data_IF_433843377685
#
_entry.id   IF_433843377685
#
_cell.length_a   1.000
_cell.length_b   1.000
_cell.length_c   1.000
_cell.angle_alpha   90.00
_cell.angle_beta   90.00
_cell.angle_gamma   90.00
#
_symmetry.space_group_name_H-M   'P 1'
#
loop_
_entity.id
_entity.type
_entity.pdbx_description
1 polymer ?
#
# COMPACT_ATOMS: atom_id res chain seq x y z
N UNK A 1 -38.89 -8.92 -15.34
CA UNK A 1 -38.48 -8.63 -14.36
C UNK A 1 -39.12 -7.84 -13.42
N UNK A 2 -39.79 -9.31 -12.57
CA UNK A 2 -40.78 -9.17 -11.66
C UNK A 2 -40.85 -9.18 -10.59
N UNK A 3 -41.64 -8.39 -9.03
CA UNK A 3 -41.90 -8.82 -8.13
C UNK A 3 -40.99 -8.53 -7.25
N UNK A 4 -40.74 -7.12 -6.65
CA UNK A 4 -40.52 -6.46 -5.71
C UNK A 4 -41.81 -5.26 -5.43
N UNK A 5 -42.78 -5.90 -5.06
CA UNK A 5 -44.01 -5.46 -4.77
C UNK A 5 -44.16 -5.04 -3.29
N UNK A 6 -44.12 -3.63 -2.85
CA UNK A 6 -44.68 -3.74 -1.32
C UNK A 6 -44.12 -3.83 -0.20
N UNK A 7 -43.39 -4.59 -0.06
CA UNK A 7 -42.63 -4.72 1.42
C UNK A 7 -41.92 -3.95 2.09
N UNK A 8 -41.89 -3.07 3.14
CA UNK A 8 -41.61 -2.38 4.13
C UNK A 8 -40.63 -3.29 4.43
N UNK A 9 -39.46 -3.29 3.55
CA UNK A 9 -38.34 -4.18 3.76
C UNK A 9 -37.51 -3.16 5.13
N UNK A 10 -37.46 -1.68 5.11
CA UNK A 10 -36.46 -0.86 5.82
C UNK A 10 -37.20 -1.03 7.00
N UNK A 11 -38.66 -1.22 7.40
CA UNK A 11 -39.12 -0.96 8.55
C UNK A 11 -39.29 -2.09 9.42
N UNK A 12 -39.62 -3.79 8.66
CA UNK A 12 -39.41 -4.65 9.31
C UNK A 12 -38.19 -5.46 9.40
N UNK A 13 -37.13 -5.02 9.04
CA UNK A 13 -35.59 -5.15 9.36
C UNK A 13 -35.29 -5.19 10.83
N UNK A 14 -36.14 -5.45 11.86
CA UNK A 14 -35.75 -4.83 13.16
C UNK A 14 -34.84 -5.64 13.85
N UNK A 15 -33.78 -6.50 13.33
CA UNK A 15 -33.32 -7.38 13.84
C UNK A 15 -31.69 -7.05 13.95
N UNK A 16 -30.74 -6.45 14.86
CA UNK A 16 -29.47 -6.47 14.83
C UNK A 16 -29.20 -7.87 13.91
N UNK A 17 -27.86 -7.27 13.73
CA UNK A 17 -26.65 -8.59 13.22
C UNK A 17 -26.25 -9.48 14.48
N UNK A 18 -26.33 -8.73 16.07
CA UNK A 18 -26.39 -9.65 17.06
C UNK A 18 -26.95 -10.58 16.91
N UNK A 19 -28.90 -10.03 16.93
CA UNK A 19 -30.08 -10.66 17.04
C UNK A 19 -29.81 -11.90 15.99
N UNK A 20 -29.57 -11.63 14.63
CA UNK A 20 -29.52 -13.10 13.71
C UNK A 20 -28.64 -13.57 14.16
N UNK A 21 -27.65 -13.32 14.12
CA UNK A 21 -26.01 -14.57 15.05
C UNK A 21 -26.95 -14.99 15.84
N UNK A 22 -27.52 -14.74 17.14
CA UNK A 22 -28.14 -15.29 18.06
C UNK A 22 -29.35 -16.41 17.31
N UNK A 23 -30.62 -15.95 16.33
CA UNK A 23 -31.30 -16.82 15.68
C UNK A 23 -30.85 -17.98 15.05
N UNK A 24 -29.62 -17.66 14.29
CA UNK A 24 -29.39 -18.82 13.58
C UNK A 24 -28.21 -19.95 13.93
N UNK A 25 -27.54 -19.69 15.52
CA UNK A 25 -27.39 -20.46 16.35
C UNK A 25 -28.39 -21.42 16.94
N UNK A 26 -29.35 -20.64 17.69
CA UNK A 26 -30.72 -21.62 18.09
C UNK A 26 -31.23 -22.52 17.26
N UNK A 27 -31.59 -21.97 15.71
CA UNK A 27 -31.95 -22.78 14.82
C UNK A 27 -31.10 -23.70 14.56
N UNK A 28 -29.62 -24.11 14.56
CA UNK A 28 -29.15 -25.19 14.31
C UNK A 28 -29.03 -25.83 15.77
N UNK A 29 -29.09 -25.54 16.63
CA UNK A 29 -29.03 -26.23 18.04
C UNK A 29 -30.35 -26.81 17.87
N UNK A 30 -31.91 -25.96 17.67
CA UNK A 30 -32.77 -27.03 17.33
C UNK A 30 -33.21 -28.16 16.39
N UNK A 31 -32.17 -27.55 15.23
CA UNK A 31 -32.15 -28.64 13.99
C UNK A 31 -31.70 -30.13 14.75
N UNK A 32 -30.41 -29.52 15.32
CA UNK A 32 -29.02 -30.59 15.69
C UNK A 32 -30.32 -31.72 16.76
N UNK A 33 -31.08 -31.16 17.98
CA UNK A 33 -32.39 -31.92 18.77
C UNK A 33 -33.30 -32.41 17.84
N UNK A 34 -33.54 -32.25 16.83
CA UNK A 34 -34.75 -32.80 16.35
C UNK A 34 -34.47 -34.17 15.46
N UNK A 35 -35.42 -35.04 16.13
CA UNK A 35 -35.33 -36.23 14.96
C UNK A 35 -35.80 -36.02 13.69
N UNK A 36 -34.94 -36.89 12.88
CA UNK A 36 -34.86 -37.00 11.51
C UNK A 36 -35.92 -38.09 11.60
N UNK A 37 -37.16 -37.38 10.91
CA UNK A 37 -38.31 -38.35 10.71
C UNK A 37 -37.82 -39.97 9.48
N UNK A 38 -37.37 -39.56 8.40
CA UNK A 38 -36.49 -40.84 7.91
C UNK A 38 -35.57 -41.75 8.19
N UNK A 39 -34.68 -41.75 9.03
CA UNK A 39 -33.66 -42.29 10.13
C UNK A 39 -34.14 -42.49 11.32
N UNK A 40 -35.02 -41.99 11.89
CA UNK A 40 -35.33 -41.90 13.25
C UNK A 40 -34.34 -41.78 14.34
N UNK A 41 -33.42 -40.43 13.84
CA UNK A 41 -32.11 -40.31 14.53
C UNK A 41 -32.16 -39.10 14.84
N UNK A 42 -31.33 -38.59 16.12
CA UNK A 42 -31.09 -37.12 16.70
C UNK A 42 -29.93 -36.89 16.43
N UNK A 43 -29.47 -35.80 15.60
CA UNK A 43 -27.49 -36.11 15.32
C UNK A 43 -26.87 -35.43 16.59
N UNK A 44 -27.63 -34.92 17.64
CA UNK A 44 -26.87 -34.61 19.04
C UNK A 44 -26.69 -36.08 19.53
N UNK A 45 -27.38 -37.15 19.90
CA UNK A 45 -27.57 -38.35 20.36
C UNK A 45 -26.54 -39.43 19.53
N UNK A 46 -27.02 -39.31 18.39
CA UNK A 46 -25.86 -40.19 17.33
C UNK A 46 -24.40 -39.50 17.76
N UNK A 47 -23.93 -38.28 17.53
CA UNK A 47 -22.71 -37.89 18.04
C UNK A 47 -22.35 -38.24 19.57
N UNK A 48 -22.69 -38.13 20.01
CA UNK A 48 -22.36 -38.54 21.57
C UNK A 48 -22.37 -40.12 21.80
N UNK A 49 -23.35 -40.85 21.09
CA UNK A 49 -22.76 -42.01 20.99
C UNK A 49 -21.67 -42.89 20.13
N UNK A 50 -21.08 -41.64 19.45
CA UNK A 50 -19.38 -42.18 18.85
C UNK A 50 -18.49 -41.62 19.41
N UNK A 51 -18.94 -40.01 20.22
CA UNK A 51 -17.66 -39.27 20.43
C UNK A 51 -16.77 -39.77 21.15
N UNK A 52 -17.28 -40.89 22.24
CA UNK A 52 -16.36 -41.59 23.24
C UNK A 52 -15.06 -42.23 22.58
N UNK A 53 -15.25 -42.48 21.24
CA UNK A 53 -13.87 -43.26 20.72
C UNK A 53 -13.13 -42.16 20.08
N UNK A 54 -13.15 -41.12 20.16
CA UNK A 54 -12.65 -40.16 19.06
C UNK A 54 -11.58 -39.64 20.22
N UNK A 55 -10.23 -39.33 19.55
CA UNK A 55 -9.02 -39.20 19.98
C UNK A 55 -9.12 -37.87 20.75
N UNK A 56 -8.38 -37.45 21.86
CA UNK A 56 -8.80 -35.67 22.42
C UNK A 56 -7.97 -35.50 21.83
N UNK A 57 -7.66 -34.63 20.48
CA UNK A 57 -6.88 -33.74 20.03
C UNK A 57 -6.67 -32.66 20.92
N UNK A 58 -5.93 -32.52 22.28
CA UNK A 58 -6.17 -31.14 23.01
C UNK A 58 -4.73 -30.05 22.41
N UNK A 59 -5.55 -30.05 20.93
CA UNK A 59 -5.01 -28.78 20.29
C UNK A 59 -5.52 -27.16 21.04
N UNK A 60 -4.35 -26.21 21.09
CA UNK A 60 -4.55 -24.53 21.15
C UNK A 60 -5.82 -24.05 20.55
N UNK A 61 -6.91 -23.88 21.38
CA UNK A 61 -8.12 -23.38 20.99
C UNK A 61 -7.12 -21.63 19.90
N UNK A 62 -6.19 -21.21 20.36
CA UNK A 62 -6.03 -20.31 19.94
C UNK A 62 -4.85 -20.31 18.32
N UNK A 63 -4.23 -21.28 18.43
CA UNK A 63 -3.57 -21.30 17.57
C UNK A 63 -4.50 -21.95 16.38
N UNK A 64 -4.98 -23.19 16.30
CA UNK A 64 -6.59 -23.96 15.93
C UNK A 64 -6.92 -22.66 14.92
N UNK A 65 -7.62 -21.38 15.61
CA UNK A 65 -8.58 -20.21 15.15
C UNK A 65 -7.43 -19.21 14.44
N UNK A 66 -6.27 -19.11 14.42
CA UNK A 66 -5.44 -18.15 13.47
C UNK A 66 -5.18 -18.45 12.70
N UNK A 67 -5.37 -20.54 12.31
CA UNK A 67 -5.09 -20.90 10.91
C UNK A 67 -6.23 -20.98 10.04
N UNK A 68 -7.49 -20.55 10.80
CA UNK A 68 -8.82 -20.21 9.94
C UNK A 68 -8.51 -18.98 9.04
N UNK A 69 -8.15 -17.90 10.11
CA UNK A 69 -7.70 -16.74 9.43
C UNK A 69 -7.28 -16.29 8.41
N UNK A 70 -7.38 -14.71 7.29
CA UNK A 70 -7.29 -14.56 6.16
C UNK A 70 -5.74 -14.60 6.35
N UNK A 71 -5.16 -14.84 5.54
CA UNK A 71 -3.44 -14.77 5.30
C UNK A 71 -3.30 -14.15 4.37
N UNK A 72 -2.36 -12.92 4.76
CA UNK A 72 -1.16 -12.11 3.87
C UNK A 72 0.02 -12.06 4.20
N UNK A 73 0.73 -11.33 3.55
CA UNK A 73 2.33 -11.15 3.85
C UNK A 73 2.83 -9.47 3.37
N UNK A 74 3.08 -9.18 4.79
CA UNK A 74 3.59 -7.77 4.89
C UNK A 74 4.96 -7.65 5.06
N UNK A 75 5.47 -6.07 5.10
CA UNK A 75 7.15 -5.89 5.07
C UNK A 75 6.59 -4.83 6.30
N UNK A 76 8.03 -5.32 7.31
CA UNK A 76 8.20 -4.52 8.19
C UNK A 76 8.65 -2.75 8.41
N UNK A 77 7.67 -1.77 8.49
CA UNK A 77 8.53 -0.74 8.20
C UNK A 77 8.69 0.14 9.15
N UNK A 78 9.74 1.25 9.87
CA UNK A 78 9.88 1.76 10.68
C UNK A 78 8.42 2.09 11.82
N UNK A 79 7.29 1.79 11.08
CA UNK A 79 6.52 2.93 11.22
C UNK A 79 5.12 1.26 12.04
N UNK A 80 5.94 0.19 11.66
CA UNK A 80 5.22 -1.19 11.72
C UNK A 80 4.75 -1.73 10.91
N UNK A 81 3.82 -1.84 10.89
CA UNK A 81 3.02 -3.10 9.72
C UNK A 81 1.72 -2.51 9.13
N UNK A 82 2.13 -1.82 7.15
CA UNK A 82 1.02 -1.32 6.93
C UNK A 82 -0.26 -2.18 6.38
N UNK A 83 -1.36 -2.42 6.75
CA UNK A 83 -2.44 -2.86 5.99
C UNK A 83 -3.74 -2.13 6.05
N UNK A 84 -4.62 -2.32 5.21
CA UNK A 84 -5.56 -1.75 5.06
C UNK A 84 -5.83 -0.02 5.58
N UNK A 85 -4.41 0.59 4.99
CA UNK A 85 -4.18 2.17 4.84
C UNK A 85 -4.62 2.29 6.48
N UNK A 86 -4.25 1.40 7.26
CA UNK A 86 -3.47 1.35 8.57
C UNK A 86 -2.68 1.54 9.35
N UNK A 87 -1.85 1.41 10.09
CA UNK A 87 -0.45 0.88 10.62
C UNK A 87 -0.89 0.18 12.21
N UNK A 88 -0.11 -1.07 12.29
CA UNK A 88 -0.22 -1.70 13.22
C UNK A 88 1.15 -1.79 13.80
N UNK A 89 1.15 -1.93 15.24
CA UNK A 89 2.49 -1.70 15.98
C UNK A 89 2.37 -2.13 17.28
N UNK A 90 3.28 -3.08 17.73
CA UNK A 90 3.74 -3.64 19.18
C UNK A 90 5.08 -3.67 19.91
N UNK A 91 4.96 -3.66 21.16
CA UNK A 91 6.76 -3.00 21.28
C UNK A 91 7.84 -4.26 20.74
N UNK A 92 7.09 -5.53 20.87
CA UNK A 92 7.87 -6.59 20.04
C UNK A 92 8.68 -6.55 18.76
N UNK A 93 8.16 -6.10 17.86
CA UNK A 93 8.41 -5.93 16.69
C UNK A 93 9.23 -4.77 16.62
N UNK A 94 9.62 -3.79 17.76
CA UNK A 94 10.74 -2.89 17.60
C UNK A 94 12.33 -3.60 17.38
N UNK A 95 12.22 -5.10 18.16
CA UNK A 95 13.60 -5.63 17.93
C UNK A 95 13.69 -6.29 16.64
N UNK A 96 12.65 -5.98 15.69
CA UNK A 96 12.95 -6.40 14.62
C UNK A 96 12.96 -5.07 13.62
N UNK A 97 12.95 -3.81 14.19
CA UNK A 97 13.26 -2.72 13.01
C UNK A 97 14.45 -2.48 12.36
N UNK A 98 15.72 -2.57 13.50
CA UNK A 98 16.89 -2.52 12.93
C UNK A 98 16.85 -2.96 11.67
N UNK A 99 16.81 -4.20 11.52
CA UNK A 99 17.30 -5.56 10.63
C UNK A 99 16.00 -5.89 9.27
N UNK A 100 14.92 -4.72 9.34
CA UNK A 100 13.72 -4.91 8.47
C UNK A 100 13.79 -5.79 7.23
N UNK A 101 15.34 -4.79 6.51
CA UNK A 101 15.17 -5.02 5.00
C UNK A 101 15.78 -5.96 4.74
N UNK A 102 16.59 -6.84 5.96
CA UNK A 102 16.90 -8.39 6.17
C UNK A 102 15.70 -9.25 6.23
N UNK A 103 15.23 -9.25 6.60
CA UNK A 103 14.23 -10.10 7.55
C UNK A 103 12.98 -10.28 6.36
N UNK A 104 12.52 -9.82 5.31
CA UNK A 104 11.57 -10.17 3.98
C UNK A 104 10.41 -9.73 4.28
N UNK A 105 9.12 -10.40 3.99
CA UNK A 105 7.96 -10.06 4.47
C UNK A 105 7.74 -11.37 5.57
N UNK A 106 6.70 -10.38 6.51
CA UNK A 106 5.93 -11.54 7.55
C UNK A 106 4.78 -11.87 7.23
N UNK A 107 4.70 -13.34 7.86
CA UNK A 107 3.49 -13.82 7.69
C UNK A 107 2.35 -13.02 8.58
N UNK A 108 1.09 -12.65 8.06
CA UNK A 108 0.13 -12.06 8.94
C UNK A 108 -1.52 -12.90 8.51
N UNK A 109 -2.17 -12.48 9.33
CA UNK A 109 -2.81 -12.94 9.95
C UNK A 109 -4.29 -12.25 10.14
N UNK A 110 -5.35 -12.29 9.61
CA UNK A 110 -6.17 -11.09 10.46
C UNK A 110 -8.12 -11.41 10.38
N UNK A 111 -8.75 -11.20 11.43
CA UNK A 111 -9.90 -11.61 10.71
C UNK A 111 -10.72 -10.28 10.23
N UNK A 112 -11.30 -10.65 9.04
CA UNK A 112 -12.10 -9.29 8.51
C UNK A 112 -13.47 -8.72 9.08
N UNK A 113 -13.48 -9.95 10.18
CA UNK A 113 -14.60 -9.13 11.26
C UNK A 113 -14.17 -8.30 12.40
N UNK A 114 -12.95 -8.43 13.11
CA UNK A 114 -12.62 -7.41 13.95
C UNK A 114 -10.97 -7.20 12.88
N UNK A 115 -10.75 -6.01 12.60
CA UNK A 115 -9.43 -5.39 12.17
C UNK A 115 -8.64 -4.87 13.03
N UNK A 116 -8.80 -4.73 14.37
CA UNK A 116 -8.75 -3.61 15.06
C UNK A 116 -7.22 -4.44 15.44
N UNK A 117 -6.85 -5.72 15.75
CA UNK A 117 -5.85 -6.10 15.58
C UNK A 117 -5.37 -7.26 14.20
N UNK A 118 -3.86 -7.48 14.37
CA UNK A 118 -3.21 -8.46 13.43
C UNK A 118 -2.84 -9.35 14.00
N UNK A 119 -2.39 -10.32 13.66
CA UNK A 119 -1.88 -11.49 14.43
C UNK A 119 -0.52 -11.38 13.42
N UNK A 120 0.60 -11.49 13.85
CA UNK A 120 1.98 -11.33 13.07
C UNK A 120 3.06 -12.54 13.42
N UNK A 121 3.52 -13.96 12.47
CA UNK A 121 4.41 -14.70 12.97
C UNK A 121 5.33 -14.10 13.20
N UNK A 122 6.12 -14.80 14.75
CA UNK A 122 7.84 -14.22 15.39
C UNK A 122 8.78 -14.86 14.38
N UNK A 123 9.66 -14.24 13.77
CA UNK A 123 10.53 -14.90 13.04
C UNK A 123 11.58 -15.59 13.75
N UNK A 124 11.32 -15.21 15.08
CA UNK A 124 12.16 -16.23 15.70
C UNK A 124 11.35 -17.79 16.68
N UNK A 125 10.29 -16.91 17.10
CA UNK A 125 9.57 -17.89 17.90
C UNK A 125 8.37 -18.92 17.26
N UNK A 126 8.38 -18.73 15.55
CA UNK A 126 7.74 -18.66 14.70
C UNK A 126 6.00 -19.05 15.25
N UNK A 127 5.37 -18.58 16.10
CA UNK A 127 4.09 -18.17 16.98
C UNK A 127 3.46 -16.71 16.46
N UNK A 128 2.08 -16.76 16.61
CA UNK A 128 1.66 -15.66 15.84
C UNK A 128 1.67 -15.05 17.38
N UNK A 129 1.70 -13.58 16.88
CA UNK A 129 1.61 -12.51 17.97
C UNK A 129 0.75 -11.39 17.72
N UNK A 130 -0.23 -10.99 18.78
CA UNK A 130 -1.34 -10.29 18.31
C UNK A 130 -0.62 -8.52 18.02
N UNK A 131 -0.87 -8.02 17.00
CA UNK A 131 -0.49 -6.74 16.93
C UNK A 131 -1.49 -5.39 16.67
N UNK A 132 -1.79 -4.53 17.72
CA UNK A 132 -2.75 -3.71 17.33
C UNK A 132 -2.44 -2.04 16.61
N UNK A 133 -3.87 -1.72 16.30
CA UNK A 133 -3.98 -0.49 15.73
C UNK A 133 -2.91 -0.06 16.08
N UNK A 134 -1.73 0.94 15.60
CA UNK A 134 -0.99 2.27 16.02
C UNK A 134 -2.14 3.94 16.30
N UNK A 135 -3.04 3.98 15.17
CA UNK A 135 -3.56 4.71 15.87
C UNK A 135 -4.58 5.12 17.00
N UNK A 136 -4.43 4.34 17.87
CA UNK A 136 -5.08 4.37 19.42
C UNK A 136 -6.09 3.56 19.63
N UNK A 137 -7.02 3.23 18.34
CA UNK A 137 -8.55 3.19 18.35
C UNK A 137 -8.51 1.48 18.85
N UNK A 138 -8.70 1.07 19.81
CA UNK A 138 -9.01 -0.13 20.25
C UNK A 138 -10.66 -0.80 19.94
N UNK A 139 -11.45 -0.17 19.85
CA UNK A 139 -12.89 -0.31 18.86
C UNK A 139 -12.65 -1.45 18.03
N UNK A 140 -13.34 -2.55 18.56
CA UNK A 140 -13.41 -3.89 17.22
C UNK A 140 -14.08 -2.76 15.80
N UNK A 141 -13.78 -2.97 14.85
CA UNK A 141 -13.85 -2.69 13.49
C UNK A 141 -13.84 -3.59 12.65
N UNK A 142 -15.21 -4.00 11.96
CA UNK A 142 -15.18 -4.72 10.54
C UNK A 142 -14.27 -3.97 9.42
N UNK A 143 -13.50 -4.56 8.58
CA UNK A 143 -12.89 -4.51 7.49
C UNK A 143 -14.35 -4.12 6.46
N UNK A 144 -15.13 -4.27 6.56
CA UNK A 144 -16.27 -3.79 5.94
C UNK A 144 -16.70 -2.35 6.43
N UNK A 145 -17.31 -2.12 7.50
CA UNK A 145 -16.80 -0.58 7.96
C UNK A 145 -16.06 0.19 7.29
N UNK A 146 -14.29 -0.04 7.91
CA UNK A 146 -13.49 0.42 7.26
C UNK A 146 -13.78 1.33 6.09
N UNK A 147 -13.60 0.26 4.99
CA UNK A 147 -13.85 0.35 3.44
C UNK A 147 -14.83 1.34 3.06
N UNK A 148 -16.23 0.92 3.64
CA UNK A 148 -17.39 1.94 3.49
C UNK A 148 -16.89 3.13 4.35
N UNK A 149 -16.33 3.49 5.15
CA UNK A 149 -16.23 4.65 5.58
C UNK A 149 -15.28 5.19 5.16
N UNK A 150 -14.13 4.46 4.13
CA UNK A 150 -13.15 5.54 3.17
C UNK A 150 -13.61 6.15 2.09
N UNK A 151 -14.41 4.69 1.28
CA UNK A 151 -15.17 5.44 -0.07
C UNK A 151 -15.64 6.50 0.67
N UNK A 152 -16.93 6.68 1.66
CA UNK A 152 -17.50 8.12 1.87
C UNK A 152 -16.28 8.96 1.74
N UNK A 153 -15.46 8.88 2.74
CA UNK A 153 -14.07 10.13 2.55
C UNK A 153 -13.47 10.37 1.40
N UNK A 154 -13.47 9.37 0.85
CA UNK A 154 -13.04 10.12 -1.02
C UNK A 154 -13.96 10.55 -1.64
N UNK A 155 -15.51 10.07 -1.22
CA UNK A 155 -16.39 11.28 -2.06
C UNK A 155 -16.64 12.45 -1.92
N UNK A 156 -16.27 12.88 -0.71
CA UNK A 156 -16.62 13.84 -0.07
C UNK A 156 -15.36 14.67 -0.50
N UNK A 157 -13.98 14.34 -0.31
CA UNK A 157 -13.08 14.57 -0.68
C UNK A 157 -12.47 14.54 -2.47
N UNK A 158 -13.58 14.07 -2.85
CA UNK A 158 -13.38 14.09 -4.70
C UNK A 158 -13.39 15.89 -4.93
N UNK A 159 -12.30 16.44 -5.39
CA UNK A 159 -12.37 17.85 -6.34
C UNK A 159 -12.57 17.16 -7.97
N UNK A 160 -13.71 18.15 -8.70
CA UNK A 160 -13.69 17.62 -9.54
C UNK A 160 -12.59 17.93 -10.80
N UNK A 161 -12.84 17.53 -12.18
CA UNK A 161 -11.72 17.25 -12.82
C UNK A 161 -10.97 18.76 -12.85
N UNK A 162 -12.23 19.82 -13.10
CA UNK A 162 -11.71 21.16 -13.51
C UNK A 162 -10.59 21.55 -12.27
N UNK A 163 -10.84 21.47 -11.03
CA UNK A 163 -10.24 21.88 -10.07
C UNK A 163 -8.83 21.45 -9.46
N UNK A 164 -9.00 20.07 -9.98
CA UNK A 164 -7.87 19.14 -10.47
C UNK A 164 -6.47 19.68 -11.21
N UNK A 165 -6.87 20.51 -12.33
CA UNK A 165 -6.19 21.25 -13.62
C UNK A 165 -5.75 22.29 -13.21
N UNK A 166 -7.02 23.32 -12.59
CA UNK A 166 -6.49 24.75 -12.27
C UNK A 166 -5.36 25.14 -11.79
N UNK A 167 -4.83 24.55 -10.40
CA UNK A 167 -3.80 24.93 -10.02
C UNK A 167 -2.32 24.66 -10.81
N UNK A 168 -2.55 23.29 -11.45
CA UNK A 168 -1.53 22.78 -12.69
C UNK A 168 -1.23 24.05 -13.88
N UNK A 169 -2.39 23.97 -14.11
CA UNK A 169 -2.94 24.99 -15.47
C UNK A 169 -1.76 27.11 -15.00
N UNK A 170 -2.48 27.07 -13.73
CA UNK A 170 -1.95 28.59 -13.05
C UNK A 170 -0.81 28.43 -12.85
N UNK A 171 0.05 27.23 -11.83
CA UNK A 171 1.69 27.02 -12.10
C UNK A 171 2.25 26.64 -13.66
N UNK A 172 1.80 26.59 -14.85
CA UNK A 172 2.09 26.54 -15.93
C UNK A 172 2.49 27.97 -16.54
N UNK A 173 0.83 29.20 -16.30
CA UNK A 173 0.99 29.96 -16.62
C UNK A 173 2.30 31.11 -15.92
N UNK A 174 2.40 30.88 -14.44
CA UNK A 174 3.23 31.41 -14.05
C UNK A 174 4.59 31.11 -14.57
N UNK A 175 4.94 30.27 -14.63
CA UNK A 175 6.33 29.72 -15.29
C UNK A 175 6.61 30.14 -16.70
N UNK A 176 5.55 30.02 -17.53
CA UNK A 176 5.72 30.31 -19.22
C UNK A 176 6.07 32.29 -18.79
N UNK A 177 4.48 32.81 -17.77
CA UNK A 177 5.44 34.20 -17.77
C UNK A 177 6.70 34.73 -17.72
N UNK A 178 7.52 33.75 -16.74
CA UNK A 178 8.64 34.38 -16.29
C UNK A 178 9.75 33.64 -17.27
N UNK A 179 9.70 32.49 -17.84
CA UNK A 179 10.63 32.49 -19.07
C UNK A 179 11.46 33.42 -19.79
N UNK A 180 10.45 34.52 -20.25
CA UNK A 180 11.14 35.38 -21.57
C UNK A 180 12.28 36.18 -20.43
N UNK A 181 11.43 36.68 -19.09
CA UNK A 181 12.21 37.52 -18.58
C UNK A 181 13.82 36.66 -17.82
N UNK A 182 13.80 35.40 -17.02
CA UNK A 182 15.01 34.66 -17.47
C UNK A 182 15.55 34.27 -18.65
N UNK A 183 15.43 34.51 -19.87
CA UNK A 183 16.08 34.25 -21.30
C UNK A 183 16.32 35.35 -21.59
N UNK A 184 15.87 36.40 -21.58
CA UNK A 184 16.39 37.69 -21.35
C UNK A 184 17.56 38.10 -20.55
N UNK A 185 17.53 37.88 -19.51
CA UNK A 185 18.86 37.82 -18.31
C UNK A 185 19.79 36.86 -18.77
N UNK A 186 19.67 35.74 -19.07
CA UNK A 186 20.57 34.82 -19.98
C UNK A 186 21.21 34.98 -20.77
N UNK A 187 20.38 35.95 -21.80
CA UNK A 187 21.11 36.44 -22.96
C UNK A 187 21.83 37.86 -22.58
N UNK A 188 21.55 38.34 -21.60
CA UNK A 188 22.26 39.68 -21.00
C UNK A 188 23.33 39.33 -20.79
N UNK A 189 23.35 38.15 -19.93
CA UNK A 189 25.08 37.74 -19.12
C UNK A 189 25.84 37.31 -20.52
N UNK A 190 25.20 36.36 -21.57
CA UNK A 190 26.07 35.55 -22.33
C UNK A 190 26.80 37.03 -23.18
N UNK A 191 25.87 38.31 -23.75
CA UNK A 191 26.38 39.21 -24.03
C UNK A 191 27.47 39.72 -23.49
N UNK A 192 27.24 40.06 -22.24
CA UNK A 192 28.03 40.58 -21.30
C UNK A 192 29.54 39.83 -21.21
N UNK A 193 29.60 38.61 -20.89
CA UNK A 193 30.53 37.91 -21.36
C UNK A 193 31.54 37.60 -23.02
N UNK A 194 30.35 37.80 -23.90
CA UNK A 194 30.38 37.93 -25.25
C UNK A 194 31.63 39.53 -25.71
N UNK A 195 30.84 40.20 -24.50
CA UNK A 195 31.80 41.74 -24.54
C UNK A 195 32.94 42.43 -24.11
N UNK A 196 33.18 40.88 -22.81
CA UNK A 196 34.38 41.27 -22.38
C UNK A 196 35.43 40.70 -22.76
N UNK A 197 36.70 41.36 -23.02
CA UNK A 197 38.04 41.37 -23.58
C UNK A 197 37.92 39.81 -23.82
N UNK A 198 38.26 39.41 -24.78
CA UNK A 198 38.89 37.62 -24.90
C UNK A 198 40.33 38.28 -24.25
N UNK A 199 41.23 36.96 -23.33
CA UNK A 199 42.54 36.81 -22.82
C UNK A 199 43.66 37.29 -23.78
N UNK A 200 43.16 36.66 -25.36
CA UNK A 200 44.06 36.52 -26.57
C UNK A 200 43.93 37.74 -27.30
N UNK A 201 42.93 38.59 -26.98
CA UNK A 201 43.26 40.02 -27.74
C UNK A 201 44.36 40.67 -27.21
N UNK A 202 44.37 40.61 -25.80
CA UNK A 202 45.74 41.47 -25.70
C UNK A 202 47.36 41.36 -25.92
N UNK A 203 47.45 39.99 -26.73
CA UNK A 203 48.25 39.62 -27.11
C UNK A 203 48.70 40.03 -28.40
N UNK A 204 48.05 40.65 -29.20
CA UNK A 204 48.56 41.02 -30.55
C UNK A 204 48.75 42.61 -30.58
N UNK A 205 49.83 42.73 -29.92
CA UNK A 205 51.05 44.15 -30.56
C UNK A 205 52.43 44.27 -30.46
N UNK A 206 53.13 43.01 -31.03
CA UNK A 206 54.55 42.67 -31.20
C UNK A 206 54.44 42.23 -32.51
N UNK A 207 55.08 43.29 -33.53
CA UNK A 207 55.60 43.24 -34.45
C UNK A 207 56.55 42.39 -34.53
N UNK A 208 56.53 40.86 -34.74
CA UNK A 208 57.66 40.22 -34.91
C UNK A 208 58.50 40.12 -36.49
N UNK A 209 59.62 40.89 -36.84
CA UNK A 209 59.95 40.56 -38.01
C UNK A 209 60.29 39.68 -38.63
N UNK A 210 59.59 39.05 -39.89
CA UNK A 210 59.51 38.08 -40.66
C UNK A 210 61.05 37.58 -40.78
N UNK A 211 61.55 36.54 -39.99
CA UNK A 211 62.54 35.67 -39.95
C UNK A 211 61.75 34.87 -41.31
N UNK A 212 62.85 34.29 -42.15
CA UNK A 212 62.45 33.45 -43.32
C UNK A 212 62.51 32.33 -42.81
N UNK A 213 61.65 31.50 -42.86
CA UNK A 213 61.12 30.21 -42.54
C UNK A 213 61.75 29.02 -44.07
N UNK A 214 62.47 28.09 -43.58
CA UNK A 214 62.88 27.35 -44.41
C UNK A 214 61.91 26.68 -45.12
N UNK A 215 61.71 26.74 -46.38
CA UNK A 215 60.45 26.04 -47.69
C UNK A 215 60.23 24.00 -46.46
N UNK A 216 59.03 23.83 -46.14
CA UNK A 216 59.08 22.52 -46.05
C UNK A 216 58.99 21.79 -47.36
N UNK A 217 59.63 21.44 -47.59
CA UNK A 217 59.60 19.63 -48.34
C UNK A 217 58.53 18.87 -48.25
N UNK A 218 57.08 18.85 -48.93
CA UNK A 218 56.23 18.23 -48.90
C UNK A 218 57.04 16.62 -49.49
N UNK A 219 57.05 15.57 -48.63
CA UNK A 219 57.54 14.25 -48.90
C UNK A 219 56.16 13.64 -49.94
N UNK A 220 56.14 13.24 -50.69
CA UNK A 220 54.81 12.71 -51.84
C UNK A 220 54.65 11.57 -51.04
N UNK A 221 54.06 10.71 -50.34
CA UNK A 221 53.87 9.61 -50.33
C UNK A 221 53.40 8.88 -51.44
N UNK A 222 53.47 7.39 -51.90
CA UNK A 222 53.24 6.67 -53.00
C UNK A 222 52.17 6.29 -53.17
N UNK A 223 51.22 6.65 -54.26
CA UNK A 223 49.95 5.94 -54.33
C UNK A 223 49.94 5.07 -55.38
N UNK A 224 49.26 3.77 -54.18
CA UNK A 224 48.96 2.49 -55.02
C UNK A 224 47.72 2.25 -55.56
N UNK A 225 48.06 2.08 -56.82
CA UNK A 225 46.53 1.75 -57.21
C UNK A 225 46.21 0.65 -57.22
N UNK A 226 45.22 0.24 -56.46
CA UNK A 226 44.25 -0.94 -56.75
C UNK A 226 42.58 -0.47 -56.84
#
# INVERSE_FOLDING_TARGET
MADRDEYPSEQRACLSFADLERCVALAVIDHNLQENQKTLKVPLAEWQRQSSNLLDFRDDPERVLLVFLSGAERQLSQQGISMFALHYYSPWLGIFVPDRDRLGKLEVRYDPRDISHIYVRDPETLLFRPVERRDGQFAPVTLWEHQAERVCRRAVNQRSSVEKVAFRREITAIVEAVKPIKRRLRDAVRSAHAAAAKPHAATEAQPTALAEHPVRQKKRLPVEDW
#
